data_IF_576840637636
#
_entry.id   IF_576840637636
#
_cell.length_a   1.000
_cell.length_b   1.000
_cell.length_c   1.000
_cell.angle_alpha   90.00
_cell.angle_beta   90.00
_cell.angle_gamma   90.00
#
_symmetry.space_group_name_H-M   'P 1'
#
loop_
_entity.id
_entity.type
_entity.pdbx_description
1 polymer ?
#
# COMPACT_ATOMS: atom_id res chain seq x y z
N UNK A 1 31.18 19.91 75.76
CA UNK A 1 31.30 20.36 74.29
C UNK A 1 31.87 19.20 73.19
N UNK A 2 32.62 18.31 73.39
CA UNK A 2 32.79 17.57 72.60
C UNK A 2 31.57 16.76 71.99
N UNK A 3 30.54 16.47 72.47
CA UNK A 3 29.14 15.41 71.85
C UNK A 3 28.46 16.36 71.29
N UNK A 4 28.77 17.66 71.20
CA UNK A 4 27.52 18.72 70.31
C UNK A 4 28.14 18.73 69.63
N UNK A 5 29.56 18.83 68.73
CA UNK A 5 30.25 18.56 67.99
C UNK A 5 30.17 17.56 66.89
N UNK A 6 30.26 16.31 67.65
CA UNK A 6 30.04 15.32 66.97
C UNK A 6 28.68 14.92 66.44
N UNK A 7 27.89 15.29 66.98
CA UNK A 7 26.24 15.77 66.32
C UNK A 7 26.04 16.42 64.73
N UNK A 8 26.86 17.69 65.49
CA UNK A 8 26.66 18.52 64.20
C UNK A 8 27.70 17.88 62.72
N UNK A 9 28.19 17.41 63.11
CA UNK A 9 29.85 16.74 61.62
C UNK A 9 28.35 15.57 61.06
N UNK A 10 28.36 14.56 61.59
CA UNK A 10 27.33 13.59 61.12
C UNK A 10 25.86 13.98 60.70
N UNK A 11 25.14 15.17 61.13
CA UNK A 11 24.14 15.69 60.62
C UNK A 11 24.66 16.05 58.95
N UNK A 12 25.52 16.89 59.08
CA UNK A 12 26.16 17.48 58.10
C UNK A 12 25.98 16.19 57.21
N UNK A 13 27.01 15.19 57.26
CA UNK A 13 27.69 14.17 56.82
C UNK A 13 26.00 14.07 56.01
N UNK A 14 25.53 13.38 56.79
CA UNK A 14 24.28 12.87 56.35
C UNK A 14 23.61 13.69 55.47
N UNK A 15 23.25 14.75 55.87
CA UNK A 15 22.49 15.78 54.38
C UNK A 15 23.41 15.85 53.49
N UNK A 16 24.41 15.74 53.05
CA UNK A 16 25.60 15.39 52.34
C UNK A 16 25.24 14.65 51.26
N UNK A 17 25.38 13.28 52.07
CA UNK A 17 25.11 11.79 51.36
C UNK A 17 23.41 11.99 50.31
N UNK A 18 22.44 12.52 51.46
CA UNK A 18 20.88 12.81 50.75
C UNK A 18 20.80 13.34 49.43
N UNK A 19 21.79 14.01 49.65
CA UNK A 19 21.66 15.60 48.42
C UNK A 19 22.44 14.52 47.44
N UNK A 20 23.72 14.05 48.14
CA UNK A 20 24.35 13.38 46.89
C UNK A 20 23.38 12.36 46.04
N UNK A 21 22.93 11.21 46.45
CA UNK A 21 21.77 10.33 46.01
C UNK A 21 20.69 10.87 45.47
N UNK A 22 20.02 12.01 45.74
CA UNK A 22 18.93 12.92 44.97
C UNK A 22 19.26 13.29 43.57
N UNK A 23 20.68 13.90 43.70
CA UNK A 23 21.33 14.26 42.85
C UNK A 23 21.62 12.93 41.01
N UNK A 24 22.30 11.87 41.75
CA UNK A 24 22.62 10.45 41.24
C UNK A 24 20.66 9.70 40.66
N UNK A 25 19.85 9.79 41.37
CA UNK A 25 18.63 9.94 41.16
C UNK A 25 18.10 10.54 40.22
N UNK A 26 18.02 12.02 39.83
CA UNK A 26 17.65 13.02 38.98
C UNK A 26 18.56 12.78 37.69
N UNK A 27 19.91 12.36 37.54
CA UNK A 27 20.60 12.16 36.71
C UNK A 27 20.15 10.44 35.84
N UNK A 28 19.95 9.81 36.93
CA UNK A 28 19.75 8.57 36.11
C UNK A 28 18.32 8.85 35.51
N UNK A 29 17.30 9.53 36.23
CA UNK A 29 15.71 9.39 35.37
C UNK A 29 16.14 10.33 34.14
N UNK A 30 17.04 11.19 34.02
CA UNK A 30 16.99 12.01 32.67
C UNK A 30 17.61 10.93 31.95
N UNK A 31 18.05 10.20 32.46
CA UNK A 31 19.07 9.39 31.26
C UNK A 31 18.68 8.26 30.51
N UNK A 32 17.85 7.74 31.15
CA UNK A 32 16.60 6.71 31.03
C UNK A 32 15.87 7.03 30.30
N UNK A 33 15.24 8.29 30.37
CA UNK A 33 14.23 9.34 29.78
C UNK A 33 14.63 9.82 28.15
N UNK A 34 16.00 9.90 28.45
CA UNK A 34 16.56 10.27 26.75
C UNK A 34 16.88 8.93 26.19
N UNK A 35 16.95 7.94 26.74
CA UNK A 35 16.79 6.25 25.85
C UNK A 35 15.86 5.93 25.77
N UNK A 36 14.93 6.21 26.31
CA UNK A 36 13.58 5.63 26.25
C UNK A 36 13.46 6.43 24.91
N UNK A 37 13.06 7.92 25.11
CA UNK A 37 12.55 8.25 23.56
C UNK A 37 13.44 7.79 22.16
N UNK A 38 14.44 7.65 22.19
CA UNK A 38 15.50 7.65 21.34
C UNK A 38 14.97 5.95 20.60
N UNK A 39 14.63 5.04 21.86
CA UNK A 39 14.53 3.78 21.33
C UNK A 39 12.88 3.69 21.04
N UNK A 40 12.01 4.72 21.37
CA UNK A 40 11.14 5.16 20.43
C UNK A 40 10.24 5.40 19.40
N UNK A 41 11.59 6.25 19.07
CA UNK A 41 11.91 6.82 17.97
C UNK A 41 12.38 5.79 16.64
N UNK A 42 13.65 5.33 17.35
CA UNK A 42 13.97 4.46 16.34
C UNK A 42 13.19 3.37 15.78
N UNK A 43 11.82 2.81 16.51
CA UNK A 43 11.34 1.91 16.71
C UNK A 43 9.89 2.34 15.38
N UNK A 44 9.70 3.26 16.12
CA UNK A 44 8.85 4.45 14.68
C UNK A 44 9.52 4.43 13.34
N UNK A 45 10.98 4.55 13.57
CA UNK A 45 11.78 4.93 11.66
C UNK A 45 11.59 3.10 11.23
N UNK A 46 12.21 2.67 11.91
CA UNK A 46 12.00 1.29 11.41
C UNK A 46 10.85 0.80 11.11
N UNK A 47 9.44 0.94 11.89
CA UNK A 47 8.50 0.51 11.47
C UNK A 47 7.85 0.65 10.50
N UNK A 48 8.20 2.14 10.25
CA UNK A 48 7.80 3.07 8.82
C UNK A 48 8.65 2.54 7.63
N UNK A 49 10.21 2.64 7.85
CA UNK A 49 10.55 1.73 7.07
C UNK A 49 10.20 0.31 6.57
N UNK A 50 9.91 -0.18 7.45
CA UNK A 50 9.35 -2.35 6.77
C UNK A 50 8.41 -1.96 6.38
N UNK A 51 7.41 -0.85 6.55
CA UNK A 51 6.10 -0.81 5.83
C UNK A 51 6.11 0.13 3.95
N UNK A 52 7.35 0.51 4.37
CA UNK A 52 7.39 1.33 2.95
C UNK A 52 8.04 0.06 2.04
N UNK A 53 8.88 -0.24 2.45
CA UNK A 53 10.02 -1.65 1.95
C UNK A 53 8.48 -2.48 0.99
N UNK A 54 7.30 -3.28 2.28
CA UNK A 54 6.50 -3.91 1.87
C UNK A 54 5.85 -3.36 0.67
N UNK A 55 5.89 -2.41 1.06
CA UNK A 55 4.48 -1.45 0.15
C UNK A 55 5.03 -1.55 -1.11
N UNK A 56 6.49 -1.06 -1.07
CA UNK A 56 7.31 -1.15 -2.82
C UNK A 56 7.12 -2.19 -3.32
N UNK A 57 7.41 -3.11 -2.68
CA UNK A 57 7.54 -4.64 -3.00
C UNK A 57 6.40 -5.08 -3.58
N UNK A 58 5.36 -4.76 -2.75
CA UNK A 58 3.55 -5.17 -3.54
C UNK A 58 3.25 -4.46 -4.65
N UNK A 59 3.78 -3.04 -4.52
CA UNK A 59 3.57 -2.36 -5.73
C UNK A 59 3.99 -3.08 -7.45
N UNK A 60 5.32 -3.50 -7.03
CA UNK A 60 6.37 -3.79 -8.17
C UNK A 60 6.01 -5.18 -8.63
N UNK A 61 5.23 -6.16 -7.56
CA UNK A 61 4.85 -7.11 -7.78
C UNK A 61 3.25 -7.40 -8.60
N UNK A 62 3.07 -6.01 -8.83
CA UNK A 62 1.79 -5.72 -9.41
C UNK A 62 1.88 -5.34 -10.68
N UNK A 63 3.05 -4.37 -10.73
CA UNK A 63 3.97 -4.03 -11.97
C UNK A 63 4.24 -5.17 -12.92
N UNK A 64 4.76 -5.69 -12.47
CA UNK A 64 5.18 -7.22 -12.92
C UNK A 64 3.84 -7.80 -13.47
N UNK A 65 2.91 -8.02 -13.00
CA UNK A 65 1.91 -9.05 -13.49
C UNK A 65 1.29 -8.06 -14.66
N UNK A 66 0.98 -6.68 -13.94
CA UNK A 66 0.95 -5.71 -15.47
C UNK A 66 1.83 -6.07 -16.52
N UNK A 67 3.05 -6.08 -16.36
CA UNK A 67 4.35 -6.07 -17.78
C UNK A 67 3.55 -7.62 -18.80
N UNK A 68 3.22 -8.36 -17.38
CA UNK A 68 3.26 -9.88 -18.21
C UNK A 68 2.00 -9.95 -18.85
N UNK A 69 0.44 -9.07 -18.63
CA UNK A 69 -0.99 -8.83 -19.02
C UNK A 69 -0.36 -8.13 -20.79
N UNK A 70 0.15 -7.36 -20.92
CA UNK A 70 1.05 -6.36 -22.03
C UNK A 70 1.46 -7.82 -22.66
N UNK A 71 2.06 -8.64 -22.41
CA UNK A 71 2.66 -9.56 -23.21
C UNK A 71 1.89 -10.45 -24.23
N UNK A 72 0.61 -10.58 -23.80
CA UNK A 72 -0.45 -11.15 -24.60
C UNK A 72 -0.66 -10.34 -25.67
N UNK A 73 -0.10 -9.85 -26.56
CA UNK A 73 -0.51 -9.06 -27.79
C UNK A 73 -1.25 -9.30 -28.37
N UNK A 74 -1.14 -10.68 -29.10
CA UNK A 74 -2.21 -11.36 -29.91
C UNK A 74 -3.37 -11.15 -29.44
N UNK A 75 -4.00 -11.82 -27.79
CA UNK A 75 -5.17 -11.59 -27.27
C UNK A 75 -5.38 -10.07 -27.52
N UNK A 76 -4.68 -8.94 -27.10
CA UNK A 76 -4.99 -7.69 -27.03
C UNK A 76 -5.50 -7.25 -28.19
N UNK A 77 -4.73 -7.60 -28.97
CA UNK A 77 -5.22 -7.08 -30.56
C UNK A 77 -6.58 -8.00 -31.16
N UNK A 78 -6.61 -9.00 -30.71
CA UNK A 78 -7.77 -9.92 -31.07
C UNK A 78 -9.11 -9.14 -30.34
N UNK A 79 -8.89 -8.55 -29.06
CA UNK A 79 -9.82 -7.58 -28.59
C UNK A 79 -10.43 -6.43 -29.15
N UNK A 80 -9.71 -6.06 -30.36
CA UNK A 80 -10.02 -5.14 -30.77
C UNK A 80 -10.50 -5.32 -32.54
N UNK A 81 -10.30 -6.52 -32.55
CA UNK A 81 -10.31 -7.48 -34.44
C UNK A 81 -12.38 -6.95 -34.78
N UNK A 82 -12.60 -7.36 -35.69
CA UNK A 82 -14.19 -6.74 -36.44
C UNK A 82 -14.89 -8.38 -36.04
N UNK A 83 -13.72 -9.72 -36.48
CA UNK A 83 -14.78 -10.66 -36.57
C UNK A 83 -15.06 -10.97 -34.72
N UNK A 84 -16.38 -11.41 -34.54
CA UNK A 84 -16.99 -10.98 -33.50
C UNK A 84 -16.66 -12.72 -32.81
N UNK A 85 -16.26 -13.67 -33.96
CA UNK A 85 -15.69 -15.06 -33.29
C UNK A 85 -14.45 -15.22 -32.16
N UNK A 86 -13.51 -14.81 -33.00
CA UNK A 86 -12.36 -14.26 -32.63
C UNK A 86 -12.62 -13.50 -31.55
N UNK A 87 -13.17 -12.41 -31.19
CA UNK A 87 -13.38 -11.65 -29.90
C UNK A 87 -13.62 -11.79 -29.21
N UNK A 88 -14.49 -13.04 -29.05
CA UNK A 88 -15.49 -13.73 -27.46
C UNK A 88 -14.47 -14.93 -27.37
N UNK A 89 -13.81 -15.03 -28.47
CA UNK A 89 -12.80 -16.07 -27.87
C UNK A 89 -11.81 -15.63 -26.88
N UNK A 90 -11.17 -14.53 -27.78
CA UNK A 90 -10.11 -13.72 -27.20
C UNK A 90 -10.53 -13.49 -25.20
N UNK A 91 -11.79 -12.60 -25.71
CA UNK A 91 -12.19 -12.39 -24.26
C UNK A 91 -12.59 -13.25 -23.29
N UNK A 92 -13.01 -14.33 -23.51
CA UNK A 92 -12.79 -15.84 -22.69
C UNK A 92 -11.30 -16.25 -22.03
N UNK A 93 -10.50 -16.06 -22.93
CA UNK A 93 -9.18 -16.29 -22.74
C UNK A 93 -8.66 -15.39 -21.63
N UNK A 94 -8.92 -14.07 -22.39
CA UNK A 94 -8.02 -12.78 -21.20
C UNK A 94 -8.91 -13.22 -19.97
N UNK A 95 -10.04 -13.26 -19.22
CA UNK A 95 -10.75 -13.47 -18.82
C UNK A 95 -10.44 -14.75 -17.88
N UNK A 96 -9.56 -15.84 -18.18
CA UNK A 96 -8.95 -17.33 -17.38
C UNK A 96 -7.77 -16.86 -17.37
N UNK A 97 -7.01 -15.38 -18.09
CA UNK A 97 -5.52 -15.08 -17.72
C UNK A 97 -5.78 -14.20 -16.55
N UNK A 98 -6.97 -12.93 -16.16
CA UNK A 98 -6.88 -12.42 -15.45
C UNK A 98 -7.33 -12.70 -13.77
N UNK A 99 -8.03 -14.11 -13.98
CA UNK A 99 -8.77 -15.00 -13.14
C UNK A 99 -7.34 -15.93 -12.12
N UNK A 100 -6.64 -16.09 -13.26
CA UNK A 100 -5.09 -16.12 -12.70
C UNK A 100 -4.05 -15.49 -11.89
N UNK A 101 -4.02 -14.31 -12.55
CA UNK A 101 -3.55 -12.70 -11.98
C UNK A 101 -4.28 -12.71 -10.62
N UNK A 102 -5.66 -12.97 -10.46
CA UNK A 102 -5.94 -12.30 -9.43
C UNK A 102 -5.54 -13.64 -8.06
N UNK A 103 -5.34 -14.36 -8.55
CA UNK A 103 -5.24 -15.40 -7.31
C UNK A 103 -3.47 -15.57 -7.05
N UNK A 104 -2.76 -15.08 -7.93
CA UNK A 104 -1.42 -15.19 -8.01
C UNK A 104 -1.16 -13.76 -6.99
N UNK A 105 -2.04 -12.72 -7.09
CA UNK A 105 -1.89 -11.23 -6.18
C UNK A 105 -2.82 -11.42 -5.26
N UNK A 106 -2.68 -11.58 -4.01
CA UNK A 106 -3.92 -11.53 -3.24
C UNK A 106 -4.43 -10.19 -2.86
N UNK A 107 -3.08 -9.04 -2.93
CA UNK A 107 -3.34 -8.05 -2.68
C UNK A 107 -4.01 -7.26 -4.16
N UNK A 108 -4.42 -7.48 -5.05
CA UNK A 108 -4.84 -6.82 -5.89
C UNK A 108 -6.40 -7.18 -5.94
N UNK A 109 -7.09 -6.12 -5.80
CA UNK A 109 -8.58 -5.95 -5.76
C UNK A 109 -9.63 -6.61 -6.97
N UNK A 110 -9.35 -6.32 -8.15
CA UNK A 110 -9.09 -6.46 -9.34
C UNK A 110 -8.35 -5.98 -10.49
N UNK A 111 -7.91 -6.51 -11.53
CA UNK A 111 -7.39 -6.60 -12.64
C UNK A 111 -8.57 -6.36 -13.82
N UNK A 112 -8.69 -5.23 -14.68
CA UNK A 112 -9.39 -4.56 -16.06
C UNK A 112 -8.99 -5.02 -16.74
N UNK A 113 -9.62 -5.05 -18.29
CA UNK A 113 -9.23 -4.42 -19.16
C UNK A 113 -10.45 -3.82 -19.70
N UNK A 114 -10.11 -2.70 -20.39
CA UNK A 114 -11.17 -1.32 -21.08
C UNK A 114 -11.14 -1.21 -22.64
N UNK A 115 -11.84 -2.11 -23.46
CA UNK A 115 -11.84 -1.35 -24.89
C UNK A 115 -12.49 -0.06 -25.36
N UNK A 116 -10.88 0.69 -25.70
CA UNK A 116 -11.75 1.98 -25.70
C UNK A 116 -12.71 2.27 -27.10
N UNK A 117 -12.27 1.28 -27.79
CA UNK A 117 -13.44 1.54 -29.15
C UNK A 117 -14.93 0.66 -29.03
N UNK A 118 -14.84 0.34 -28.18
CA UNK A 118 -16.62 -0.33 -27.98
C UNK A 118 -17.22 0.08 -25.76
N UNK A 119 -15.78 0.51 -25.43
CA UNK A 119 -16.53 0.70 -24.04
C UNK A 119 -16.98 -0.26 -23.11
N UNK A 120 -16.25 -1.83 -24.08
CA UNK A 120 -16.67 -3.40 -23.27
C UNK A 120 -15.20 -3.05 -21.97
N UNK A 121 -15.76 -3.62 -20.98
CA UNK A 121 -14.46 -3.86 -19.52
C UNK A 121 -14.86 -5.19 -19.31
N UNK A 122 -13.70 -6.20 -19.63
CA UNK A 122 -13.33 -7.42 -18.87
C UNK A 122 -12.94 -7.27 -17.70
N UNK A 123 -13.55 -7.58 -16.34
CA UNK A 123 -13.14 -7.09 -15.17
C UNK A 123 -13.15 -8.45 -14.52
N UNK A 124 -12.11 -9.14 -13.88
CA UNK A 124 -11.69 -10.20 -12.72
C UNK A 124 -11.34 -9.46 -11.61
N UNK A 125 -12.71 -9.82 -10.54
CA UNK A 125 -12.37 -9.44 -9.07
C UNK A 125 -11.19 -10.91 -8.47
N UNK A 126 -10.69 -10.54 -7.23
CA UNK A 126 -10.99 -10.93 -6.13
C UNK A 126 -11.53 -11.37 -5.16
N UNK A 127 -12.29 -12.67 -4.35
CA UNK A 127 -13.09 -12.93 -3.82
C UNK A 127 -13.79 -12.36 -3.06
N UNK A 128 -13.07 -11.32 -2.16
CA UNK A 128 -13.43 -10.27 -1.19
C UNK A 128 -14.20 -8.54 -1.75
N UNK A 129 -14.45 -8.59 -2.76
CA UNK A 129 -14.64 -7.37 -3.40
C UNK A 129 -16.45 -7.99 -3.58
N UNK A 130 -17.53 -6.83 -3.11
CA UNK A 130 -19.11 -6.45 -3.01
C UNK A 130 -18.98 -6.77 -5.00
N UNK A 131 -20.57 -6.78 -5.19
CA UNK A 131 -21.22 -6.63 -5.98
C UNK A 131 -21.33 -5.06 -6.86
N UNK A 132 -21.79 -4.07 -5.39
CA UNK A 132 -21.92 -2.95 -5.62
C UNK A 132 -20.38 -2.57 -6.08
N UNK A 133 -19.38 -2.71 -5.14
CA UNK A 133 -17.80 -2.10 -5.43
C UNK A 133 -17.46 -2.40 -7.14
N UNK A 134 -17.67 -3.61 -7.63
CA UNK A 134 -17.59 -4.14 -9.12
C UNK A 134 -18.52 -2.60 -10.12
N UNK A 135 -19.88 -2.61 -9.56
CA UNK A 135 -20.57 -1.24 -10.29
C UNK A 135 -19.71 -0.32 -10.65
N UNK A 136 -19.52 0.57 -8.94
CA UNK A 136 -18.55 1.24 -9.22
C UNK A 136 -17.03 1.77 -9.65
N UNK A 137 -16.38 0.10 -10.15
CA UNK A 137 -15.29 0.19 -10.45
C UNK A 137 -15.68 0.28 -12.57
N UNK A 138 -16.84 -0.23 -12.40
CA UNK A 138 -16.98 -0.37 -13.79
C UNK A 138 -17.07 1.26 -14.32
N UNK A 139 -18.12 2.00 -13.34
CA UNK A 139 -18.40 2.85 -14.29
C UNK A 139 -17.37 4.26 -13.53
N UNK A 140 -16.00 3.85 -12.73
CA UNK A 140 -15.25 4.83 -12.71
C UNK A 140 -14.89 4.17 -14.04
N UNK A 141 -14.25 3.04 -14.73
CA UNK A 141 -13.45 3.06 -15.70
C UNK A 141 -14.07 3.06 -17.17
N UNK A 142 -15.39 3.05 -17.35
CA UNK A 142 -16.13 4.08 -18.35
C UNK A 142 -16.12 5.36 -18.68
N UNK A 143 -15.94 6.24 -17.48
CA UNK A 143 -15.69 7.53 -17.67
C UNK A 143 -14.34 7.92 -17.90
N UNK A 144 -13.11 7.20 -17.88
CA UNK A 144 -12.07 7.20 -17.88
C UNK A 144 -11.96 6.97 -19.27
N UNK A 145 -12.68 6.85 -20.82
CA UNK A 145 -12.17 7.00 -22.12
C UNK A 145 -11.48 8.82 -22.54
N UNK A 146 -11.34 9.32 -21.23
CA UNK A 146 -10.21 10.22 -21.56
C UNK A 146 -8.66 9.98 -20.50
N UNK A 147 -7.87 8.85 -20.68
CA UNK A 147 -6.99 8.30 -20.16
C UNK A 147 -5.93 8.58 -20.87
N UNK A 148 -6.40 9.45 -22.01
CA UNK A 148 -4.84 10.41 -22.97
C UNK A 148 -4.30 11.14 -21.82
N UNK A 149 -5.11 11.55 -20.53
CA UNK A 149 -4.35 12.51 -19.91
C UNK A 149 -3.77 12.02 -18.53
N UNK A 150 -3.92 10.88 -18.50
CA UNK A 150 -3.05 9.99 -17.09
C UNK A 150 -1.52 9.95 -17.75
N UNK A 151 -0.95 10.01 -16.52
CA UNK A 151 0.69 9.97 -16.77
C UNK A 151 0.98 7.94 -16.75
N UNK A 152 0.95 7.66 -17.99
CA UNK A 152 0.79 6.30 -18.35
C UNK A 152 1.99 5.20 -17.15
N UNK A 153 2.55 6.03 -16.19
CA UNK A 153 4.07 5.68 -15.98
C UNK A 153 3.92 5.25 -14.47
N UNK A 154 2.37 6.17 -13.61
CA UNK A 154 2.37 6.07 -12.32
C UNK A 154 1.21 5.60 -11.48
N UNK A 155 1.27 5.26 -10.33
CA UNK A 155 0.22 4.54 -9.27
C UNK A 155 -0.84 6.11 -8.83
N UNK A 156 -1.43 5.90 -9.27
CA UNK A 156 -2.74 7.13 -8.73
C UNK A 156 -3.67 6.77 -8.27
N UNK A 157 -3.99 7.74 -6.82
CA UNK A 157 -5.11 7.76 -6.07
C UNK A 157 -6.32 8.24 -6.69
N UNK A 158 -7.26 7.07 -6.36
CA UNK A 158 -8.78 7.72 -6.79
C UNK A 158 -9.57 7.12 -5.77
N UNK A 159 -11.14 7.74 -5.22
CA UNK A 159 -11.98 7.25 -4.76
C UNK A 159 -12.91 6.58 -5.36
N UNK A 160 -13.90 5.48 -5.34
CA UNK A 160 -14.55 4.85 -6.00
C UNK A 160 -16.00 4.77 -5.53
N UNK A 161 -16.94 4.95 -5.22
CA UNK A 161 -17.73 4.60 -3.88
C UNK A 161 -17.35 5.51 -2.69
N UNK A 162 -17.85 4.74 -1.60
CA UNK A 162 -16.68 5.40 -0.12
C UNK A 162 -15.25 4.52 0.22
N UNK A 163 -14.55 4.08 -0.88
CA UNK A 163 -13.15 3.23 -0.77
C UNK A 163 -12.21 4.29 -1.76
N UNK A 164 -11.21 4.61 -1.25
CA UNK A 164 -10.02 4.86 -1.80
C UNK A 164 -9.05 3.50 -2.67
N UNK A 165 -8.56 3.92 -3.43
CA UNK A 165 -8.27 3.10 -4.51
C UNK A 165 -6.70 3.40 -5.37
N UNK A 166 -5.92 2.72 -5.16
CA UNK A 166 -4.56 3.02 -6.03
C UNK A 166 -5.17 2.25 -7.41
N UNK A 167 -4.56 3.37 -8.18
CA UNK A 167 -5.12 2.31 -9.94
C UNK A 167 -3.72 2.57 -10.55
N UNK A 168 -3.45 2.08 -11.34
CA UNK A 168 -1.89 1.89 -12.55
C UNK A 168 -2.66 1.56 -13.77
N UNK A 169 -2.25 1.92 -14.81
CA UNK A 169 -3.17 1.71 -15.80
C UNK A 169 -1.68 1.58 -17.54
N UNK A 170 -2.09 0.55 -18.05
CA UNK A 170 -1.29 0.84 -19.07
C UNK A 170 -1.99 0.50 -20.41
N UNK A 171 -1.43 1.46 -21.46
CA UNK A 171 -2.61 1.23 -22.66
C UNK A 171 -1.43 0.43 -23.55
N UNK A 172 -2.28 -0.13 -24.57
CA UNK A 172 -2.05 -1.01 -25.27
C UNK A 172 -3.00 -1.05 -26.60
N UNK A 173 -2.50 -0.26 -27.69
CA UNK A 173 -3.38 0.55 -29.08
C UNK A 173 -4.46 0.79 -28.16
N UNK A 174 -6.24 0.16 -28.79
CA UNK A 174 -7.35 0.66 -28.08
C UNK A 174 -7.54 0.10 -26.99
N UNK A 175 -6.81 -0.36 -25.75
CA UNK A 175 -7.11 -1.15 -24.67
C UNK A 175 -6.32 -0.34 -23.80
N UNK A 176 -6.95 -0.55 -22.83
CA UNK A 176 -6.26 0.10 -21.46
C UNK A 176 -6.26 -1.10 -20.02
N UNK A 177 -5.42 -1.70 -19.83
CA UNK A 177 -5.20 -2.66 -18.89
C UNK A 177 -5.10 -1.97 -17.55
N UNK A 178 -5.76 -2.15 -16.54
CA UNK A 178 -5.54 -1.88 -14.88
C UNK A 178 -5.61 -2.90 -14.05
N UNK A 179 -4.86 -2.26 -12.75
CA UNK A 179 -4.80 -2.89 -11.47
C UNK A 179 -5.56 -2.54 -10.36
N UNK A 180 -6.31 -2.59 -9.97
CA UNK A 180 -7.04 -1.53 -8.61
C UNK A 180 -6.99 -2.62 -7.43
N UNK A 181 -5.86 -1.80 -6.27
CA UNK A 181 -5.97 -2.03 -4.95
C UNK A 181 -6.65 -1.50 -4.04
N UNK A 182 -7.57 -1.75 -3.14
CA UNK A 182 -8.26 -0.44 -2.21
C UNK A 182 -6.98 -0.26 -1.02
N UNK A 183 -7.50 0.57 -0.40
CA UNK A 183 -7.09 1.01 0.87
C UNK A 183 -6.57 -0.06 1.94
N UNK A 184 -8.00 -0.85 2.25
CA UNK A 184 -8.48 -1.97 3.39
C UNK A 184 -7.32 -3.32 2.56
N UNK A 185 -6.87 -3.19 1.67
CA UNK A 185 -5.81 -4.63 1.54
C UNK A 185 -4.21 -3.94 1.90
N UNK A 186 -4.21 -2.69 1.99
CA UNK A 186 -2.69 -2.31 2.55
C UNK A 186 -2.66 -2.40 3.79
N UNK A 187 -3.82 -2.43 4.62
CA UNK A 187 -3.69 -2.84 6.06
C UNK A 187 -3.49 -4.14 6.63
N UNK A 188 -3.89 -4.78 5.37
CA UNK A 188 -3.18 -6.46 6.06
C UNK A 188 -1.69 -6.71 5.76
N UNK A 189 -0.80 -6.00 5.19
CA UNK A 189 0.54 -5.74 4.80
C UNK A 189 1.19 -5.45 6.32
#
# INVERSE_FOLDING_TARGET
>A
MKKRKIRSTMSVFLTTFLLLQIIVLFLYKSFIVDISKKNEKNLVENTLQIYHNTMESVLERLDDNLDLLLGYRLLLTQLNGENNLEKVKAQHQMLQILKERCKDTKEADAYAIVNCKDNSILIQRNGNITYDTIKDIKKYLQKCNTFDKIPASGWTSTVMGEQVYLVKYYNYGANTIAVLVSEKNWTLC
#
